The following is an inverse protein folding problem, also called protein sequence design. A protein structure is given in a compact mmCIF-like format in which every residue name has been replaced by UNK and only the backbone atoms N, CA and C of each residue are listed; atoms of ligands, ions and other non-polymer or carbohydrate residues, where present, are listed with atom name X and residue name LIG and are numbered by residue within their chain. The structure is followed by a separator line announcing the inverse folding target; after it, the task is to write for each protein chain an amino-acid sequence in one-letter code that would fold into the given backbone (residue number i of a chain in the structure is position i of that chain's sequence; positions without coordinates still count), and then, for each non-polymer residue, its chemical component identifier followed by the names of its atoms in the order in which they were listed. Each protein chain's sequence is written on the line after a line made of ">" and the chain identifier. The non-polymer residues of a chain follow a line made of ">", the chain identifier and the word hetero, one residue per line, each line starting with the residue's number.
data_IF_820866249056
#
_entry.id   IF_820866249056
#
_cell.length_a   1.000
_cell.length_b   1.000
_cell.length_c   1.000
_cell.angle_alpha   90.00
_cell.angle_beta   90.00
_cell.angle_gamma   90.00
#
_symmetry.space_group_name_H-M   'P 1'
#
loop_
_entity.id
_entity.type
_entity.pdbx_description
1 polymer ?
#
# COMPACT_ATOMS: atom_id res chain seq x y z
N UNK A 1 1.40 -6.68 -12.38
CA UNK A 1 2.21 -5.89 -11.26
C UNK A 1 1.45 -5.50 -10.18
N UNK A 2 1.44 -5.64 -9.13
CA UNK A 2 0.66 -4.32 -7.96
C UNK A 2 1.64 -4.34 -7.06
N UNK A 3 2.05 -2.93 -6.64
CA UNK A 3 2.30 -2.57 -5.70
C UNK A 3 1.86 -2.40 -4.12
N UNK A 4 1.75 -2.77 -3.25
CA UNK A 4 2.20 -2.46 -1.57
C UNK A 4 2.74 -1.99 -0.91
N UNK A 5 2.34 -0.85 -0.60
CA UNK A 5 2.82 0.24 0.46
C UNK A 5 2.36 0.42 1.73
N UNK A 6 3.47 0.74 2.81
CA UNK A 6 3.55 0.62 3.99
C UNK A 6 4.08 1.64 4.96
N UNK A 7 3.02 2.34 5.26
CA UNK A 7 3.87 3.67 6.02
C UNK A 7 3.14 3.95 7.47
N UNK A 8 4.31 4.47 8.13
CA UNK A 8 4.05 4.23 9.43
C UNK A 8 5.52 3.83 10.16
N UNK A 9 5.89 4.01 12.05
CA UNK A 9 6.71 3.89 12.14
C UNK A 9 7.76 2.45 12.24
N UNK A 10 6.78 1.50 11.63
CA UNK A 10 7.37 0.09 11.59
C UNK A 10 7.51 -0.44 9.80
N UNK A 11 7.20 0.84 9.26
CA UNK A 11 7.38 0.18 7.89
C UNK A 11 8.56 -0.33 7.40
N UNK A 12 10.09 -0.03 7.75
CA UNK A 12 11.11 -0.06 7.93
C UNK A 12 11.43 -1.73 8.02
N UNK A 13 10.77 -1.88 9.41
CA UNK A 13 11.38 -3.39 10.43
C UNK A 13 10.28 -4.44 9.14
N UNK A 14 9.24 -3.96 9.24
CA UNK A 14 8.15 -5.02 7.89
C UNK A 14 9.15 -4.90 6.82
N UNK A 15 8.97 -4.23 6.15
CA UNK A 15 10.03 -4.23 4.77
C UNK A 15 11.40 -5.33 4.92
N UNK A 16 12.07 -5.14 6.30
CA UNK A 16 13.25 -5.73 6.58
C UNK A 16 13.19 -7.48 6.57
N UNK A 17 11.75 -7.49 7.16
CA UNK A 17 11.30 -8.56 7.45
C UNK A 17 10.96 -9.86 6.45
N UNK A 18 10.40 -9.05 5.33
CA UNK A 18 9.92 -9.66 4.18
C UNK A 18 10.73 -9.96 3.23
N UNK A 19 11.66 -9.05 3.03
CA UNK A 19 12.94 -8.80 1.92
C UNK A 19 14.00 -9.60 2.48
N UNK A 20 14.43 -9.66 3.87
CA UNK A 20 15.76 -10.29 4.92
C UNK A 20 17.14 -9.53 4.80
N UNK A 21 16.91 -7.95 3.80
CA UNK A 21 17.54 -7.23 3.82
C UNK A 21 17.47 -6.30 4.10
N UNK A 22 18.76 -5.39 4.34
CA UNK A 22 18.95 -3.57 5.21
C UNK A 22 18.51 -3.15 3.94
N UNK A 23 17.25 -1.94 3.86
CA UNK A 23 16.90 -1.42 3.17
C UNK A 23 17.52 -0.22 2.93
N UNK A 24 18.54 0.26 1.84
CA UNK A 24 19.05 1.50 1.85
C UNK A 24 18.39 2.40 1.28
N UNK A 25 18.03 3.58 1.81
CA UNK A 25 16.82 4.63 1.68
C UNK A 25 16.96 4.85 0.06
N UNK A 26 15.90 4.83 -0.60
CA UNK A 26 15.51 5.29 -1.85
C UNK A 26 16.35 4.76 -2.87
N UNK A 27 16.72 3.44 -2.82
CA UNK A 27 17.34 2.43 -3.15
C UNK A 27 16.49 1.06 -3.96
N UNK A 28 16.63 0.89 -4.87
CA UNK A 28 15.99 -0.52 -5.93
C UNK A 28 16.29 -2.02 -5.20
N UNK A 29 15.57 -2.25 -4.25
CA UNK A 29 16.18 -3.18 -4.40
C UNK A 29 15.31 -4.69 -5.03
N UNK A 30 16.33 -5.57 -5.42
CA UNK A 30 15.70 -6.71 -6.14
C UNK A 30 15.41 -7.70 -4.59
N UNK A 31 14.56 -8.54 -4.74
CA UNK A 31 14.13 -9.25 -3.37
C UNK A 31 13.25 -10.17 -4.08
N UNK A 32 13.43 -11.71 -3.17
CA UNK A 32 12.70 -11.88 -2.69
C UNK A 32 11.75 -11.73 -1.65
N UNK A 33 10.52 -11.96 -1.37
CA UNK A 33 9.56 -11.60 -0.70
C UNK A 33 8.83 -12.83 0.82
N UNK A 34 9.09 -12.95 1.58
CA UNK A 34 8.90 -14.19 2.24
C UNK A 34 8.14 -14.10 3.43
N UNK A 35 7.29 -15.29 3.63
CA UNK A 35 6.26 -15.36 4.37
C UNK A 35 6.69 -15.57 6.39
N UNK A 36 6.37 -15.40 7.20
CA UNK A 36 6.50 -15.52 8.44
C UNK A 36 7.54 -16.94 8.46
N UNK A 37 7.10 -17.92 7.52
CA UNK A 37 7.18 -19.73 7.45
C UNK A 37 8.26 -19.99 6.65
N UNK A 38 8.87 -18.56 5.95
CA UNK A 38 10.19 -18.58 5.66
C UNK A 38 9.97 -19.03 3.81
N UNK A 39 8.80 -19.28 3.38
CA UNK A 39 8.62 -19.40 2.13
C UNK A 39 8.17 -18.09 1.14
N UNK A 40 8.64 -18.52 0.09
CA UNK A 40 9.01 -17.26 -0.58
C UNK A 40 7.40 -17.21 -1.79
N UNK A 41 7.13 -16.13 -1.18
CA UNK A 41 5.49 -15.40 -1.71
C UNK A 41 5.81 -15.09 -3.19
N UNK A 42 6.89 -14.31 -3.28
CA UNK A 42 6.82 -13.64 -4.82
C UNK A 42 8.16 -12.78 -4.72
N UNK A 43 8.80 -12.12 -5.75
CA UNK A 43 9.68 -11.43 -5.89
C UNK A 43 9.75 -10.25 -6.30
N UNK A 44 10.15 -8.86 -5.97
CA UNK A 44 10.00 -7.47 -6.85
C UNK A 44 11.16 -6.73 -6.45
N UNK A 45 10.83 -5.47 -6.09
CA UNK A 45 11.46 -4.61 -6.46
C UNK A 45 10.83 -3.73 -4.33
N UNK A 46 11.67 -3.99 -3.92
CA UNK A 46 11.43 -2.96 -2.50
C UNK A 46 12.41 -1.52 -2.51
N UNK A 47 11.46 -0.78 -1.93
CA UNK A 47 11.76 0.68 -1.91
C UNK A 47 11.23 1.44 -0.48
N UNK A 48 13.06 1.90 0.47
CA UNK A 48 12.23 2.29 1.86
C UNK A 48 12.92 4.27 1.70
N UNK A 49 11.56 4.62 1.93
CA UNK A 49 11.43 6.67 1.82
C UNK A 49 11.35 6.96 3.16
N UNK A 50 12.53 7.34 4.22
CA UNK A 50 12.07 7.12 5.07
C UNK A 50 11.69 8.66 5.78
N UNK A 51 11.29 9.14 6.37
CA UNK A 51 10.24 10.29 6.67
C UNK A 51 11.76 11.45 7.14
N UNK A 52 11.29 12.74 6.97
CA UNK A 52 10.11 13.29 6.86
C UNK A 52 10.26 13.48 4.95
N UNK A 53 11.16 12.44 3.82
CA UNK A 53 11.23 12.76 2.85
C UNK A 53 10.32 11.59 1.97
N UNK A 54 9.00 11.41 2.39
CA UNK A 54 8.19 10.30 1.93
C UNK A 54 6.67 10.90 1.59
N UNK A 55 5.87 9.96 1.04
CA UNK A 55 4.95 10.94 0.18
C UNK A 55 3.80 10.93 1.40
N UNK A 56 3.70 10.28 2.77
CA UNK A 56 2.78 10.46 4.52
C UNK A 56 3.92 11.43 5.08
N UNK A 57 5.00 11.81 4.72
CA UNK A 57 5.80 12.15 6.01
C UNK A 57 6.26 11.38 7.01
N UNK A 58 5.80 9.88 6.94
CA UNK A 58 6.40 8.90 7.65
C UNK A 58 7.15 8.24 7.05
N UNK A 59 7.58 7.21 7.78
CA UNK A 59 8.49 6.20 6.88
C UNK A 59 7.74 5.12 6.40
N UNK A 60 7.96 5.50 4.47
CA UNK A 60 7.38 4.37 3.66
C UNK A 60 8.06 3.65 3.09
N UNK A 61 7.94 2.09 2.97
CA UNK A 61 8.33 1.05 2.50
C UNK A 61 7.10 0.54 0.99
N UNK A 62 7.38 0.72 0.16
CA UNK A 62 6.59 0.09 -1.08
C UNK A 62 7.38 -1.50 -1.68
N UNK A 63 6.43 -2.37 -1.77
CA UNK A 63 6.72 -3.24 -2.11
C UNK A 63 5.88 -3.73 -3.51
N UNK A 64 7.00 -3.64 -4.65
CA UNK A 64 6.22 -3.81 -6.38
C UNK A 64 6.73 -5.18 -6.47
N UNK A 65 4.93 -5.95 -6.39
CA UNK A 65 5.64 -7.57 -6.91
C UNK A 65 5.02 -7.83 -8.23
N UNK A 66 5.37 -9.13 -8.68
CA UNK A 66 4.41 -9.36 -10.16
C UNK A 66 4.10 -9.93 -9.91
N UNK A 67 3.00 -10.99 -9.13
CA UNK A 67 1.71 -11.47 -8.80
C UNK A 67 0.97 -10.96 -9.63
N UNK A 68 -0.52 -11.98 -9.21
CA UNK A 68 -1.62 -11.44 -9.06
C UNK A 68 -2.52 -11.29 -8.10
N UNK A 69 -3.52 -10.96 -8.06
CA UNK A 69 -4.24 -10.71 -6.68
C UNK A 69 -4.40 -11.45 -5.52
N UNK A 70 -4.34 -13.03 -5.92
CA UNK A 70 -3.86 -14.02 -5.07
C UNK A 70 -2.45 -13.62 -3.83
N UNK A 71 -1.72 -13.70 -5.38
CA UNK A 71 -0.14 -13.04 -4.23
C UNK A 71 -0.09 -11.86 -3.62
N UNK A 72 -0.69 -10.87 -4.23
CA UNK A 72 -1.12 -9.37 -3.58
C UNK A 72 -1.84 -9.67 -2.32
N UNK A 73 -2.52 -10.37 -1.89
CA UNK A 73 -3.72 -10.65 -1.31
C UNK A 73 -3.04 -11.59 0.47
N UNK A 74 -1.73 -12.51 -0.20
CA UNK A 74 -1.18 -13.14 0.63
C UNK A 74 0.05 -12.11 1.23
N UNK A 75 0.70 -11.69 0.13
CA UNK A 75 2.05 -10.67 0.97
C UNK A 75 1.08 -9.25 1.75
N UNK A 76 -0.05 -8.85 1.68
CA UNK A 76 -0.73 -8.03 2.87
C UNK A 76 -1.26 -8.57 3.73
N UNK A 77 -1.67 -10.18 3.63
CA UNK A 77 -1.69 -10.56 5.09
C UNK A 77 -0.55 -10.71 5.97
N UNK A 78 0.88 -10.75 4.91
CA UNK A 78 1.73 -11.41 5.95
C UNK A 78 2.35 -9.88 6.63
N UNK A 79 2.29 -8.38 5.55
CA UNK A 79 2.45 -7.54 6.32
C UNK A 79 2.05 -6.94 7.40
N UNK A 80 0.54 -7.59 7.34
CA UNK A 80 -1.04 -7.27 8.67
C UNK A 80 -0.35 -8.31 10.08
N UNK A 81 0.09 -9.73 9.56
CA UNK A 81 0.76 -10.54 10.70
C UNK A 81 1.89 -9.49 11.38
N UNK A 82 2.52 -8.65 10.46
CA UNK A 82 3.84 -8.21 11.37
C UNK A 82 3.53 -6.92 11.94
N UNK A 83 2.48 -6.46 12.28
CA UNK A 83 1.64 -5.58 12.69
C UNK A 83 1.30 -4.07 12.08
N UNK A 84 1.11 -4.30 11.16
CA UNK A 84 0.37 -3.23 10.05
C UNK A 84 -1.10 -3.68 9.63
N UNK A 85 -1.93 -2.59 9.62
CA UNK A 85 -3.05 -2.60 9.03
C UNK A 85 -3.63 -2.10 8.44
N UNK A 86 -5.18 -2.62 7.74
CA UNK A 86 -5.58 -2.06 6.44
C UNK A 86 -5.66 -0.42 6.38
N UNK A 87 -4.77 -0.08 5.17
CA UNK A 87 -5.35 1.08 5.00
C UNK A 87 -6.81 1.78 5.36
N UNK A 88 -7.49 3.00 5.90
CA UNK A 88 -8.90 3.10 5.17
C UNK A 88 -8.81 3.88 4.09
N UNK A 89 -9.75 4.14 3.13
CA UNK A 89 -9.59 4.80 1.66
C UNK A 89 -9.16 6.10 2.59
N UNK A 90 -8.20 7.19 1.41
CA UNK A 90 -7.64 8.27 1.63
C UNK A 90 -7.00 8.47 2.66
N UNK A 91 -6.48 7.04 3.60
CA UNK A 91 -5.64 7.67 4.82
C UNK A 91 -4.16 8.20 4.76
N UNK A 92 -3.45 7.26 3.76
CA UNK A 92 -2.16 7.82 2.92
C UNK A 92 -2.39 9.47 2.69
N UNK A 93 -3.10 10.16 1.91
CA UNK A 93 -3.15 11.73 1.47
C UNK A 93 -3.89 12.30 2.42
N UNK A 94 -4.44 11.30 3.94
CA UNK A 94 -4.82 12.53 4.82
C UNK A 94 -3.53 12.08 5.81
N UNK A 95 -2.64 11.48 6.01
CA UNK A 95 -1.40 11.58 6.51
C UNK A 95 -0.60 12.34 5.83
N UNK A 96 -0.59 12.71 4.85
CA UNK A 96 0.22 13.46 4.04
C UNK A 96 0.03 14.94 4.32
N UNK A 97 -1.52 15.29 4.75
CA UNK A 97 -2.09 16.53 4.64
C UNK A 97 -2.05 16.54 6.41
N UNK A 98 -1.87 15.78 7.10
CA UNK A 98 -1.55 15.90 8.51
C UNK A 98 -0.19 16.61 8.94
N UNK A 99 0.88 15.83 8.11
CA UNK A 99 2.44 15.89 8.02
C UNK A 99 2.82 17.22 7.08
N UNK A 100 1.82 18.42 6.46
CA UNK A 100 2.15 19.45 5.56
C UNK A 100 2.70 18.73 4.05
N UNK A 101 2.84 17.66 3.71
CA UNK A 101 3.73 17.20 2.42
C UNK A 101 2.86 17.33 1.32
N UNK A 102 0.92 18.16 1.33
CA UNK A 102 -0.18 18.47 0.43
C UNK A 102 -0.77 19.26 0.98
N UNK A 103 -1.25 20.47 0.78
CA UNK A 103 -2.45 21.11 0.93
C UNK A 103 -3.44 20.61 0.68
N UNK A 104 -4.41 21.38 1.59
CA UNK A 104 -6.02 21.01 1.71
C UNK A 104 -6.52 21.25 0.36
N UNK A 105 -6.35 22.08 -0.16
CA UNK A 105 -7.29 22.02 -1.72
C UNK A 105 -6.42 20.28 -2.65
N UNK A 106 -5.17 20.05 -2.51
CA UNK A 106 -4.70 18.85 -2.90
C UNK A 106 -5.47 17.54 -2.01
N UNK A 107 -5.60 17.54 -0.61
CA UNK A 107 -6.12 16.85 0.12
C UNK A 107 -7.64 16.79 -0.37
N UNK A 108 -8.20 17.39 -0.53
CA UNK A 108 -9.90 18.03 -0.83
C UNK A 108 -9.82 16.79 -2.20
N UNK A 109 -9.28 17.25 -3.05
CA UNK A 109 -8.99 16.50 -4.51
C UNK A 109 -8.80 14.98 -4.65
N UNK A 110 -7.95 15.00 -3.73
CA UNK A 110 -7.95 13.78 -3.69
C UNK A 110 -9.04 12.78 -2.78
N UNK A 111 -10.06 13.25 -1.65
CA UNK A 111 -10.66 12.74 -0.81
C UNK A 111 -12.15 12.95 -1.85
N UNK A 112 -12.36 13.49 -2.91
CA UNK A 112 -12.89 13.99 -3.95
C UNK A 112 -13.02 12.73 -5.15
N UNK A 113 -11.70 12.45 -5.28
CA UNK A 113 -11.60 11.34 -6.05
C UNK A 113 -12.42 10.11 -5.54
N UNK A 114 -11.80 9.56 -4.46
CA UNK A 114 -11.67 8.37 -3.92
C UNK A 114 -13.40 8.21 -3.37
N UNK A 115 -14.39 9.36 -2.88
CA UNK A 115 -15.75 9.23 -2.62
C UNK A 115 -16.55 8.71 -4.24
N UNK A 116 -15.83 9.71 -5.11
CA UNK A 116 -16.73 9.80 -6.87
C UNK A 116 -16.30 7.85 -7.12
N UNK A 117 -14.91 7.62 -6.88
CA UNK A 117 -14.83 6.28 -7.52
C UNK A 117 -15.64 4.90 -6.40
N UNK A 118 -15.55 5.40 -5.14
CA UNK A 118 -16.69 4.38 -3.83
C UNK A 118 -18.05 4.39 -4.83
N UNK A 119 -18.38 5.67 -4.74
CA UNK A 119 -20.24 5.99 -5.61
C UNK A 119 -20.24 4.73 -7.06
N UNK A 120 -19.57 5.42 -7.34
CA UNK A 120 -19.25 4.88 -9.22
C UNK A 120 -19.13 3.46 -9.05
N UNK A 121 -18.34 2.90 -8.32
CA UNK A 121 -18.59 1.23 -7.84
C UNK A 121 -19.75 0.73 -7.29
N UNK A 122 -20.27 1.51 -6.36
CA UNK A 122 -21.52 1.16 -5.94
C UNK A 122 -22.60 0.81 -7.07
N UNK A 123 -22.93 1.87 -7.51
CA UNK A 123 -23.76 1.79 -8.77
C UNK A 123 -23.40 1.08 -9.97
N UNK A 124 -22.07 0.79 -10.12
CA UNK A 124 -21.28 -0.47 -11.10
C UNK A 124 -22.08 -1.78 -10.92
N UNK A 125 -22.23 -2.04 -9.48
CA UNK A 125 -22.51 -3.44 -9.02
C UNK A 125 -24.06 -3.70 -9.07
N UNK A 126 -24.42 -2.50 -8.75
CA UNK A 126 -26.18 -2.08 -8.37
C UNK A 126 -26.72 -2.43 -9.93
N UNK A 127 -26.18 -1.72 -10.95
CA UNK A 127 -26.15 -2.06 -12.39
C UNK A 127 -26.16 -3.14 -12.97
N UNK A 128 -25.19 -4.01 -12.34
CA UNK A 128 -25.05 -5.37 -12.60
C UNK A 128 -25.59 -6.10 -12.20
N UNK A 129 -26.26 -6.37 -10.88
CA UNK A 129 -27.45 -7.20 -9.80
C UNK A 129 -28.64 -7.09 -11.12
N UNK A 130 -29.01 -5.50 -11.68
CA UNK A 130 -30.36 -5.45 -12.18
C UNK A 130 -30.03 -5.94 -13.49
N UNK A 131 -29.10 -5.62 -14.33
CA UNK A 131 -28.87 -6.40 -15.63
C UNK A 131 -28.50 -7.78 -15.93
N UNK A 132 -28.51 -8.48 -15.01
CA UNK A 132 -28.15 -9.71 -15.01
C UNK A 132 -29.96 -10.34 -15.32
N UNK A 133 -31.19 -9.34 -14.42
CA UNK A 133 -32.41 -10.01 -14.24
C UNK A 133 -33.10 -9.72 -15.42
N UNK A 134 -32.86 -8.73 -16.05
CA UNK A 134 -33.68 -7.82 -16.94
C UNK A 134 -32.83 -8.72 -18.55
#
# INVERSE_FOLDING_TARGET
>A
MGIIRISGPRAELIGKALTRLDLIPRHAHFSAFHSSAGAMLDSGIALLFPGPHSFTGEDVVELQAHGGPVILDLLLQEVCLRGARLARPGEFSQRAYLNEKIDLAQAEAIADLINSSTQQAALNATRSLQGEFS
#
